data_IF_993825265957
#
_entry.id   IF_993825265957
#
_cell.length_a   1.000
_cell.length_b   1.000
_cell.length_c   1.000
_cell.angle_alpha   90.00
_cell.angle_beta   90.00
_cell.angle_gamma   90.00
#
_symmetry.space_group_name_H-M   'P 1'
#
loop_
_entity.id
_entity.type
_entity.pdbx_description
1 polymer ?
#
# COMPACT_ATOMS: atom_id res chain seq x y z
N UNK A 1 -22.27 -17.63 -17.20
CA UNK A 1 -20.82 -16.70 -17.86
C UNK A 1 -20.68 -15.95 -16.83
N UNK A 2 -19.10 -15.98 -16.95
CA UNK A 2 -18.31 -14.80 -15.63
C UNK A 2 -17.53 -13.74 -17.05
N UNK A 3 -17.94 -12.29 -16.73
CA UNK A 3 -17.22 -11.39 -18.04
C UNK A 3 -16.27 -10.60 -17.16
N UNK A 4 -15.62 -10.01 -18.53
CA UNK A 4 -14.88 -9.39 -17.89
C UNK A 4 -14.68 -8.61 -19.09
N UNK A 5 -14.99 -7.08 -19.30
CA UNK A 5 -15.46 -6.22 -20.28
C UNK A 5 -16.19 -6.90 -21.74
N UNK A 6 -16.78 -7.95 -20.97
CA UNK A 6 -17.90 -8.45 -22.19
C UNK A 6 -19.11 -7.62 -22.57
N UNK A 7 -19.52 -6.80 -21.87
CA UNK A 7 -20.53 -6.42 -21.59
C UNK A 7 -21.60 -7.27 -20.65
N UNK A 8 -22.72 -6.66 -20.36
CA UNK A 8 -23.48 -7.00 -19.25
C UNK A 8 -24.45 -7.89 -19.32
N UNK A 9 -24.04 -8.59 -20.39
CA UNK A 9 -25.01 -10.75 -20.70
C UNK A 9 -24.58 -11.83 -20.36
N UNK A 10 -23.72 -11.07 -19.31
CA UNK A 10 -22.86 -11.90 -18.64
C UNK A 10 -23.53 -12.65 -17.18
N UNK A 11 -23.75 -13.78 -16.43
CA UNK A 11 -24.46 -13.97 -15.62
C UNK A 11 -23.59 -13.24 -14.09
N UNK A 12 -22.26 -12.93 -14.51
CA UNK A 12 -21.73 -12.30 -13.32
C UNK A 12 -20.69 -11.56 -14.05
N UNK A 13 -19.55 -10.79 -13.26
CA UNK A 13 -18.85 -9.99 -13.44
C UNK A 13 -17.82 -10.27 -12.89
N UNK A 14 -16.34 -9.81 -13.44
CA UNK A 14 -14.91 -9.89 -13.18
C UNK A 14 -13.96 -8.96 -13.11
N UNK A 15 -13.34 -8.05 -12.35
CA UNK A 15 -12.27 -7.13 -12.15
C UNK A 15 -11.21 -7.86 -11.13
N UNK A 16 -9.78 -7.00 -11.90
CA UNK A 16 -8.99 -6.75 -10.68
C UNK A 16 -9.35 -5.97 -9.76
N UNK A 17 -9.24 -6.28 -8.93
CA UNK A 17 -9.22 -5.34 -7.92
C UNK A 17 -8.42 -4.23 -7.60
N UNK A 18 -6.64 -4.23 -8.39
CA UNK A 18 -5.62 -3.29 -8.07
C UNK A 18 -6.43 -2.09 -9.69
N UNK A 19 -7.18 -2.82 -10.55
CA UNK A 19 -7.14 -2.05 -11.45
C UNK A 19 -8.82 -1.10 -11.19
N UNK A 20 -9.74 -1.49 -10.57
CA UNK A 20 -10.88 -0.72 -10.09
C UNK A 20 -10.46 0.16 -9.07
N UNK A 21 -9.26 0.21 -8.03
CA UNK A 21 -9.23 0.53 -7.36
C UNK A 21 -8.09 1.66 -7.31
N UNK A 22 -7.89 1.58 -8.79
CA UNK A 22 -6.87 3.09 -9.60
C UNK A 22 -4.67 2.69 -8.53
N UNK A 23 -4.68 1.79 -8.50
CA UNK A 23 -3.36 0.83 -7.66
C UNK A 23 -2.09 1.91 -9.30
N UNK A 24 -2.37 1.71 -9.85
CA UNK A 24 -1.82 1.71 -11.11
C UNK A 24 -2.22 3.24 -11.80
N UNK A 25 -1.35 3.82 -12.32
CA UNK A 25 -1.73 5.20 -13.70
C UNK A 25 -2.72 4.60 -14.24
N UNK A 26 -2.61 3.62 -14.84
CA UNK A 26 -3.67 3.69 -16.24
C UNK A 26 -4.24 1.78 -16.38
N UNK A 27 -5.72 2.14 -16.87
CA UNK A 27 -6.02 1.06 -16.89
C UNK A 27 -6.49 -0.08 -17.72
N UNK A 28 -6.80 -1.09 -17.98
CA UNK A 28 -7.55 -1.46 -19.42
C UNK A 28 -9.24 -0.87 -19.92
N UNK A 29 -9.34 -0.67 -20.57
CA UNK A 29 -10.37 0.35 -21.05
C UNK A 29 -11.69 0.12 -20.56
N UNK A 30 -12.33 -1.46 -20.42
CA UNK A 30 -13.52 -1.64 -19.72
C UNK A 30 -13.31 -1.29 -18.05
N UNK A 31 -12.43 -0.82 -17.42
CA UNK A 31 -12.44 -1.02 -15.97
C UNK A 31 -13.35 0.30 -16.21
N UNK A 32 -13.94 0.02 -14.75
CA UNK A 32 -14.90 1.66 -14.28
C UNK A 32 -13.91 1.95 -12.95
N UNK A 33 -13.03 2.54 -12.77
CA UNK A 33 -12.54 3.23 -11.64
C UNK A 33 -13.51 4.12 -10.24
N UNK A 34 -13.23 3.16 -9.24
CA UNK A 34 -13.61 3.14 -8.50
C UNK A 34 -13.20 4.25 -7.01
N UNK A 35 -12.06 4.15 -6.85
CA UNK A 35 -10.86 4.96 -6.01
C UNK A 35 -9.47 5.12 -7.05
N UNK A 36 -9.19 5.80 -6.69
CA UNK A 36 -7.45 6.22 -6.80
C UNK A 36 -6.84 6.32 -5.75
N UNK A 37 -6.35 4.68 -5.29
CA UNK A 37 -5.38 4.53 -4.91
C UNK A 37 -3.88 4.86 -4.73
N UNK A 38 -3.41 4.86 -5.98
CA UNK A 38 -1.82 5.51 -6.59
C UNK A 38 -1.95 6.55 -6.10
N UNK A 39 -2.63 7.61 -6.11
CA UNK A 39 -2.61 8.54 -5.17
C UNK A 39 -1.74 8.36 -3.70
N UNK A 40 -3.04 8.12 -3.25
CA UNK A 40 -3.00 7.47 -1.84
C UNK A 40 -1.82 6.87 -1.14
N UNK A 41 -1.10 5.71 -1.84
CA UNK A 41 0.10 5.20 -1.23
C UNK A 41 1.39 6.02 -1.83
N UNK A 42 1.05 6.51 -3.23
CA UNK A 42 2.59 7.83 -3.41
C UNK A 42 2.42 8.55 -1.81
N UNK A 43 1.44 9.29 -1.53
CA UNK A 43 1.37 9.99 -0.30
C UNK A 43 1.70 9.67 0.78
N UNK A 44 1.35 8.31 1.31
CA UNK A 44 2.02 7.83 1.94
C UNK A 44 3.53 7.18 2.28
N UNK A 45 4.13 6.44 0.86
CA UNK A 45 5.45 6.49 1.13
C UNK A 45 5.98 7.79 0.98
N UNK A 46 5.83 8.82 0.79
CA UNK A 46 6.40 10.23 0.75
C UNK A 46 6.52 10.47 2.06
N UNK A 47 5.15 10.34 3.22
CA UNK A 47 5.42 10.98 4.48
C UNK A 47 6.57 10.24 4.85
N UNK A 48 6.29 9.01 4.25
CA UNK A 48 7.27 7.55 5.69
C UNK A 48 8.79 8.23 5.39
N UNK A 49 8.77 8.30 3.80
CA UNK A 49 10.25 9.11 3.61
C UNK A 49 10.34 10.22 4.40
N UNK A 50 9.94 10.84 4.16
CA UNK A 50 10.07 12.46 4.69
C UNK A 50 10.51 12.28 6.47
N UNK A 51 9.59 11.07 7.27
CA UNK A 51 9.53 10.92 8.74
C UNK A 51 11.02 10.17 8.48
N UNK A 52 11.52 9.10 7.95
CA UNK A 52 12.71 8.56 7.78
C UNK A 52 13.99 9.85 7.57
N UNK A 53 13.81 10.56 6.88
CA UNK A 53 14.92 11.51 6.84
C UNK A 53 15.38 12.62 7.70
N UNK A 54 14.19 12.82 8.22
CA UNK A 54 13.37 14.01 9.18
C UNK A 54 13.82 12.90 10.93
N UNK A 55 14.40 11.81 10.95
CA UNK A 55 14.48 11.18 12.22
C UNK A 55 13.18 11.19 13.03
N UNK A 56 12.15 11.19 12.49
CA UNK A 56 10.81 11.31 13.06
C UNK A 56 10.19 10.07 13.38
N UNK A 57 11.13 9.12 12.47
CA UNK A 57 10.56 7.61 12.20
C UNK A 57 11.82 6.51 12.12
N UNK A 58 11.89 5.59 12.89
CA UNK A 58 10.75 5.59 14.27
C UNK A 58 11.12 5.98 15.32
N UNK A 59 9.83 6.70 15.98
CA UNK A 59 9.81 7.32 17.38
C UNK A 59 9.43 6.32 18.38
N UNK A 60 10.13 6.55 19.28
CA UNK A 60 9.94 5.72 20.54
C UNK A 60 9.30 4.54 20.46
N UNK A 61 7.74 5.39 20.53
CA UNK A 61 6.81 4.10 20.64
C UNK A 61 6.50 2.88 19.37
N UNK A 62 7.38 3.25 18.69
CA UNK A 62 7.68 2.13 17.27
C UNK A 62 9.02 1.68 17.51
N UNK A 63 9.55 1.80 18.72
CA UNK A 63 11.35 0.90 18.97
C UNK A 63 10.93 0.26 19.63
N UNK A 64 11.33 -1.29 19.32
CA UNK A 64 11.03 -2.00 20.36
C UNK A 64 12.73 -2.45 21.36
N UNK A 65 13.43 -2.37 22.08
CA UNK A 65 14.03 -1.95 23.21
C UNK A 65 14.92 -3.44 23.07
N UNK A 66 16.04 -3.73 23.23
CA UNK A 66 16.59 -4.93 23.38
C UNK A 66 16.63 -4.83 25.16
N UNK A 67 16.61 -5.94 26.00
CA UNK A 67 16.75 -6.62 27.22
C UNK A 67 18.16 -6.36 27.75
N UNK A 68 18.03 -4.91 28.74
CA UNK A 68 19.21 -4.24 29.72
C UNK A 68 19.91 -5.39 29.93
N UNK A 69 20.09 -6.84 29.91
CA UNK A 69 20.79 -8.29 30.20
C UNK A 69 21.74 -8.35 28.93
N UNK A 70 20.69 -8.31 27.68
CA UNK A 70 21.50 -8.92 26.51
C UNK A 70 22.31 -7.91 25.83
N UNK A 71 21.73 -6.39 26.48
CA UNK A 71 22.50 -5.36 25.91
C UNK A 71 23.67 -4.88 26.36
N UNK A 72 24.06 -5.86 27.54
CA UNK A 72 25.50 -5.59 28.44
C UNK A 72 26.30 -6.35 28.03
N UNK A 73 25.83 -7.58 27.68
CA UNK A 73 27.22 -8.67 26.48
C UNK A 73 27.45 -8.08 25.55
N UNK A 74 27.10 -6.94 24.68
CA UNK A 74 27.23 -6.30 23.86
C UNK A 74 28.38 -5.17 24.32
N UNK A 75 28.56 -4.99 24.88
CA UNK A 75 29.66 -3.93 25.45
C UNK A 75 31.27 -4.03 25.79
N UNK A 76 31.36 -5.76 25.98
CA UNK A 76 32.75 -6.16 26.12
C UNK A 76 33.15 -6.90 24.59
#
# INVERSE_FOLDING_TARGET
TIGIGAGPYCDGQVLLSTDLLGVYESQPPFVKLYANLNKTILEAFTAYRDDVRGAKYPAEGHTVHMDEKEAKKLKD
#
